data_IF_850669084712
#
_entry.id   IF_850669084712
#
_cell.length_a   1.000
_cell.length_b   1.000
_cell.length_c   1.000
_cell.angle_alpha   90.00
_cell.angle_beta   90.00
_cell.angle_gamma   90.00
#
_symmetry.space_group_name_H-M   'P 1'
#
loop_
_entity.id
_entity.type
_entity.pdbx_description
1 polymer ?
#
# COMPACT_ATOMS: atom_id res chain seq x y z
N UNK A 1 18.82 36.59 -17.72
CA UNK A 1 17.87 35.53 -18.67
C UNK A 1 17.01 35.70 -18.82
N UNK A 2 16.56 35.36 -20.55
CA UNK A 2 15.50 36.36 -21.03
C UNK A 2 14.17 35.32 -20.57
N UNK A 3 12.76 36.05 -20.85
CA UNK A 3 11.46 35.00 -20.60
C UNK A 3 11.44 34.37 -21.65
N UNK A 4 12.40 34.14 -22.80
CA UNK A 4 11.87 34.09 -24.02
C UNK A 4 12.90 32.53 -23.76
N UNK A 5 14.31 32.51 -23.15
CA UNK A 5 15.32 31.14 -22.80
C UNK A 5 14.39 30.07 -21.94
N UNK A 6 13.92 30.76 -20.58
CA UNK A 6 13.24 30.12 -20.01
C UNK A 6 11.99 29.30 -20.35
N UNK A 7 11.27 30.09 -21.80
CA UNK A 7 9.69 29.65 -21.88
C UNK A 7 10.76 27.96 -22.79
N UNK A 8 11.11 28.28 -23.40
CA UNK A 8 12.06 27.17 -24.27
C UNK A 8 12.67 26.08 -23.40
N UNK A 9 13.43 26.12 -22.23
CA UNK A 9 14.14 25.10 -21.68
C UNK A 9 12.59 24.71 -20.99
N UNK A 10 11.89 25.23 -20.49
CA UNK A 10 10.63 24.76 -20.00
C UNK A 10 9.78 23.69 -20.78
N UNK A 11 9.47 23.93 -21.97
CA UNK A 11 8.97 23.50 -23.39
C UNK A 11 9.94 22.16 -23.54
N UNK A 12 11.32 21.76 -23.52
CA UNK A 12 11.93 21.02 -24.31
C UNK A 12 12.20 20.28 -22.83
N UNK A 13 11.73 20.36 -21.62
CA UNK A 13 11.96 19.65 -20.58
C UNK A 13 10.26 18.66 -20.36
N UNK A 14 9.41 19.57 -20.77
CA UNK A 14 8.49 18.96 -20.47
C UNK A 14 8.22 17.75 -21.59
N UNK A 15 8.55 18.68 -22.75
CA UNK A 15 8.57 17.78 -24.25
C UNK A 15 9.26 16.46 -23.98
N UNK A 16 10.70 16.54 -23.63
CA UNK A 16 11.49 15.29 -23.06
C UNK A 16 10.96 14.27 -22.13
N UNK A 17 10.51 15.23 -20.62
CA UNK A 17 9.66 14.41 -19.90
C UNK A 17 8.38 13.48 -20.82
N UNK A 18 7.42 13.88 -21.60
CA UNK A 18 6.65 13.00 -21.91
C UNK A 18 6.67 12.29 -23.18
N UNK A 19 8.13 12.77 -24.04
CA UNK A 19 8.78 11.56 -25.05
C UNK A 19 9.10 10.69 -24.29
N UNK A 20 9.95 11.02 -22.67
CA UNK A 20 10.99 9.80 -22.56
C UNK A 20 9.19 8.85 -21.43
N UNK A 21 8.79 9.55 -21.24
CA UNK A 21 7.42 8.65 -20.57
C UNK A 21 7.09 7.68 -20.93
N UNK A 22 6.53 8.22 -22.52
CA UNK A 22 5.80 7.55 -23.30
C UNK A 22 6.53 6.06 -23.76
N UNK A 23 7.96 6.85 -24.64
CA UNK A 23 8.83 5.17 -24.64
C UNK A 23 9.38 4.81 -23.48
N UNK A 24 9.37 5.14 -22.18
CA UNK A 24 9.64 3.94 -21.19
C UNK A 24 8.64 3.36 -20.76
N UNK A 25 7.37 3.54 -20.91
CA UNK A 25 6.15 3.04 -20.95
C UNK A 25 5.80 2.36 -21.96
N UNK A 26 6.36 2.64 -23.11
CA UNK A 26 5.89 1.50 -24.58
C UNK A 26 7.11 0.79 -24.61
N UNK A 27 8.24 0.94 -23.88
CA UNK A 27 9.38 -0.09 -23.79
C UNK A 27 9.19 -1.21 -22.37
N UNK A 28 8.63 -0.37 -21.03
CA UNK A 28 8.01 -1.58 -20.39
C UNK A 28 6.79 -2.13 -20.52
N UNK A 29 5.57 -1.96 -21.40
CA UNK A 29 4.91 -2.97 -22.15
C UNK A 29 4.74 -3.22 -23.15
N UNK A 30 5.27 -4.07 -23.56
CA UNK A 30 5.85 -5.05 -24.32
C UNK A 30 6.98 -5.61 -24.42
N UNK A 31 7.99 -4.94 -24.30
CA UNK A 31 9.75 -5.81 -24.22
C UNK A 31 9.56 -6.07 -22.95
N UNK A 32 9.19 -5.52 -21.45
CA UNK A 32 10.00 -6.22 -20.51
C UNK A 32 8.24 -6.63 -19.46
N UNK A 33 7.59 -6.77 -19.73
CA UNK A 33 6.41 -7.08 -19.14
C UNK A 33 5.22 -6.51 -20.20
N UNK A 34 4.48 -8.58 -20.21
CA UNK A 34 2.75 -8.28 -21.02
C UNK A 34 1.91 -8.28 -20.07
N UNK A 35 1.35 -6.96 -19.61
CA UNK A 35 0.60 -6.56 -18.84
C UNK A 35 -0.77 -6.65 -19.63
N UNK A 36 -2.06 -7.36 -19.22
CA UNK A 36 -3.26 -7.38 -19.44
C UNK A 36 -4.13 -5.99 -19.82
N UNK A 37 -4.96 -5.84 -20.85
CA UNK A 37 -5.56 -4.85 -20.57
C UNK A 37 -6.31 -4.94 -19.51
N UNK A 38 -7.03 -3.85 -18.66
CA UNK A 38 -8.55 -3.41 -17.21
C UNK A 38 -9.34 -4.32 -17.88
N UNK A 39 -10.36 -4.82 -17.36
CA UNK A 39 -11.31 -5.72 -18.17
C UNK A 39 -11.86 -6.54 -19.35
N UNK A 40 -10.58 -7.43 -19.55
CA UNK A 40 -10.62 -8.45 -20.21
C UNK A 40 -9.99 -9.77 -19.91
N UNK A 41 -10.69 -10.50 -19.83
CA UNK A 41 -10.15 -11.93 -19.41
C UNK A 41 -9.07 -12.23 -19.28
N UNK A 42 -7.88 -11.98 -19.73
CA UNK A 42 -6.70 -11.76 -19.30
C UNK A 42 -5.98 -11.52 -18.04
N UNK A 43 -7.00 -10.61 -18.05
CA UNK A 43 -6.76 -9.66 -16.86
C UNK A 43 -7.54 -9.94 -15.61
N UNK A 44 -8.30 -10.67 -15.63
CA UNK A 44 -8.97 -11.68 -14.81
C UNK A 44 -8.04 -13.22 -14.55
N UNK A 45 -7.75 -13.54 -15.65
CA UNK A 45 -6.32 -14.75 -15.37
C UNK A 45 -5.42 -14.44 -14.92
N UNK A 46 -5.04 -13.00 -15.03
CA UNK A 46 -3.72 -12.24 -14.34
C UNK A 46 -3.89 -12.09 -12.64
N UNK A 47 -5.08 -11.40 -12.25
CA UNK A 47 -5.23 -11.75 -11.12
C UNK A 47 -5.47 -12.82 -10.01
N UNK A 48 -6.03 -13.78 -10.93
CA UNK A 48 -6.13 -15.40 -10.36
C UNK A 48 -5.14 -15.64 -9.92
N UNK A 49 -3.58 -15.60 -10.95
CA UNK A 49 -2.77 -16.03 -10.90
C UNK A 49 -1.75 -15.80 -9.76
N UNK A 50 -2.15 -14.20 -9.47
CA UNK A 50 -1.25 -13.45 -8.28
C UNK A 50 -2.05 -13.47 -7.19
N UNK A 51 -3.49 -13.74 -6.86
CA UNK A 51 -3.76 -14.66 -5.49
C UNK A 51 -3.50 -15.91 -5.85
N UNK A 52 -3.52 -17.10 -6.16
CA UNK A 52 -2.55 -17.96 -6.46
C UNK A 52 -1.34 -18.04 -5.83
N UNK A 53 -0.58 -17.05 -6.40
CA UNK A 53 0.97 -16.55 -5.72
C UNK A 53 1.27 -16.34 -4.90
N UNK A 54 -0.07 -15.10 -4.11
CA UNK A 54 -0.36 -14.42 -2.54
C UNK A 54 -0.60 -15.94 -1.50
N UNK A 55 -1.42 -16.56 -1.80
CA UNK A 55 -2.31 -17.34 -1.02
C UNK A 55 -0.94 -19.22 -0.73
N UNK A 56 0.00 -19.02 -1.72
CA UNK A 56 1.10 -20.16 -1.70
C UNK A 56 2.19 -19.90 -0.92
N UNK A 57 2.49 -18.60 -0.40
CA UNK A 57 3.23 -17.82 0.30
C UNK A 57 3.44 -18.15 1.64
N UNK A 58 5.00 -18.70 2.02
CA UNK A 58 5.36 -19.58 3.49
C UNK A 58 4.84 -19.00 4.30
N UNK A 59 4.75 -17.36 4.13
CA UNK A 59 4.24 -16.22 5.32
C UNK A 59 3.05 -16.55 5.24
N UNK A 60 2.48 -16.16 4.74
CA UNK A 60 0.84 -16.36 4.13
C UNK A 60 0.00 -17.82 4.86
N UNK A 61 0.78 -19.29 4.62
CA UNK A 61 0.55 -20.21 5.15
C UNK A 61 0.61 -20.31 6.86
N UNK A 62 1.96 -19.67 6.91
CA UNK A 62 2.13 -19.81 8.34
C UNK A 62 1.18 -18.55 9.31
N UNK A 63 0.69 -17.44 8.97
CA UNK A 63 0.22 -16.29 9.50
C UNK A 63 -1.60 -17.04 9.24
N UNK A 64 -1.57 -18.01 8.37
CA UNK A 64 -3.48 -18.45 8.05
C UNK A 64 -3.23 -19.62 9.34
N UNK A 65 -2.25 -20.25 9.53
CA UNK A 65 -2.65 -20.91 10.76
C UNK A 65 -2.70 -20.58 12.05
N UNK A 66 -1.84 -19.71 12.48
CA UNK A 66 -2.16 -19.00 13.90
C UNK A 66 -3.43 -18.64 14.33
N UNK A 67 -3.93 -19.13 15.56
CA UNK A 67 -4.99 -18.71 16.06
C UNK A 67 -4.93 -17.33 16.53
N UNK A 68 -3.96 -16.85 17.06
CA UNK A 68 -3.75 -15.33 17.01
C UNK A 68 -4.22 -13.99 16.19
N UNK A 69 -4.03 -14.68 14.97
CA UNK A 69 -4.35 -13.97 13.63
C UNK A 69 -5.41 -13.82 13.13
N UNK A 70 -6.07 -12.97 12.93
CA UNK A 70 -7.44 -13.10 11.93
C UNK A 70 -7.07 -12.60 10.76
N UNK A 71 -7.24 -13.35 9.40
CA UNK A 71 -7.21 -12.96 8.41
C UNK A 71 -8.28 -11.82 7.78
N UNK A 72 -7.97 -10.97 7.31
CA UNK A 72 -9.19 -9.85 6.72
C UNK A 72 -8.53 -9.09 5.42
N UNK A 73 -9.57 -9.13 4.34
CA UNK A 73 -9.46 -8.44 3.37
C UNK A 73 -10.27 -7.16 3.23
N UNK A 74 -9.37 -6.11 3.27
CA UNK A 74 -9.89 -4.80 3.26
C UNK A 74 -11.02 -4.08 2.18
N UNK A 75 -10.86 -4.37 1.30
CA UNK A 75 -11.65 -4.03 -0.01
C UNK A 75 -13.18 -4.84 0.11
N UNK A 76 -13.38 -6.06 1.10
CA UNK A 76 -14.75 -6.38 1.19
C UNK A 76 -15.81 -5.47 2.10
N UNK A 77 -15.22 -4.65 3.09
CA UNK A 77 -16.15 -3.93 4.17
C UNK A 77 -15.99 -2.76 3.70
N UNK A 78 -15.29 -2.13 2.19
CA UNK A 78 -15.82 -0.95 1.32
C UNK A 78 -16.78 -0.92 0.81
N UNK A 79 -18.06 -0.50 0.66
CA UNK A 79 -19.39 -0.10 0.35
C UNK A 79 -19.00 -0.08 -1.23
N UNK A 80 -19.32 -0.24 -2.02
CA UNK A 80 -19.26 -0.73 -3.54
C UNK A 80 -18.81 0.75 -4.02
N UNK A 81 -19.76 2.20 -3.93
CA UNK A 81 -20.18 3.51 -4.27
C UNK A 81 -18.49 4.19 -3.81
N UNK A 82 -18.16 3.76 -3.16
CA UNK A 82 -16.56 4.21 -2.51
C UNK A 82 -15.74 3.59 -3.16
N UNK A 83 -15.72 2.18 -3.16
CA UNK A 83 -14.20 1.38 -3.64
C UNK A 83 -13.51 2.29 -4.59
N UNK A 84 -13.64 3.03 -5.94
CA UNK A 84 -13.55 3.85 -6.64
C UNK A 84 -12.78 4.96 -6.15
N UNK A 85 -13.18 5.87 -5.42
CA UNK A 85 -12.88 7.07 -4.38
C UNK A 85 -11.72 6.61 -3.40
N UNK A 86 -11.36 5.32 -3.43
CA UNK A 86 -10.35 5.27 -2.22
C UNK A 86 -8.93 4.89 -2.84
N UNK A 87 -7.86 6.15 -2.94
CA UNK A 87 -6.92 5.69 -3.99
C UNK A 87 -6.14 5.07 -4.56
N UNK A 88 -6.30 3.52 -3.51
CA UNK A 88 -5.69 2.25 -3.56
C UNK A 88 -6.79 1.00 -4.12
N UNK A 89 -7.92 1.64 -3.76
CA UNK A 89 -8.86 0.30 -4.68
C UNK A 89 -9.33 0.96 -5.80
N UNK A 90 -9.18 2.68 -6.05
CA UNK A 90 -9.62 2.53 -7.01
C UNK A 90 -8.95 2.67 -8.55
N UNK A 91 -7.78 4.05 -8.54
CA UNK A 91 -7.20 4.67 -9.33
C UNK A 91 -6.11 3.47 -9.59
N UNK A 92 -5.13 3.24 -8.57
CA UNK A 92 -4.14 1.80 -8.80
C UNK A 92 -4.80 0.66 -8.83
N UNK A 93 -6.43 -0.05 -8.44
CA UNK A 93 -6.66 -0.90 -8.57
C UNK A 93 -6.75 -1.58 -10.46
N UNK A 94 -5.23 -1.65 -11.03
CA UNK A 94 -5.36 -2.29 -12.38
C UNK A 94 -4.22 -3.22 -12.53
N UNK A 95 -4.63 -4.02 -14.04
CA UNK A 95 -3.65 -5.38 -13.82
C UNK A 95 -1.94 -4.06 -14.07
N UNK A 96 -0.72 -4.58 -13.53
CA UNK A 96 0.37 -3.89 -13.44
C UNK A 96 0.64 -2.78 -12.31
N UNK A 97 -1.16 -2.54 -11.61
CA UNK A 97 -0.53 -1.52 -10.34
C UNK A 97 -0.66 -2.41 -9.39
N UNK A 98 -2.44 -2.40 -8.50
CA UNK A 98 -1.93 -2.59 -7.04
C UNK A 98 -3.47 -3.98 -8.01
N UNK A 99 -3.31 -5.13 -8.27
CA UNK A 99 -4.01 -5.74 -9.43
C UNK A 99 -5.07 -6.73 -8.18
N UNK A 100 -4.75 -7.27 -7.07
CA UNK A 100 -5.30 -7.99 -5.87
C UNK A 100 -5.27 -7.04 -4.76
N UNK A 101 -6.92 -7.41 -4.28
CA UNK A 101 -6.55 -6.72 -3.22
C UNK A 101 -5.82 -7.16 -1.84
N UNK A 102 -4.95 -6.03 -1.35
CA UNK A 102 -4.32 -6.86 -0.11
C UNK A 102 -4.74 -7.51 1.12
N UNK A 103 -3.67 -8.60 1.58
CA UNK A 103 -4.33 -9.49 2.74
C UNK A 103 -3.35 -9.53 3.62
N UNK A 104 -4.82 -8.86 4.67
CA UNK A 104 -3.99 -8.45 6.43
C UNK A 104 -4.22 -9.60 7.07
N UNK A 105 -3.27 -9.75 8.36
CA UNK A 105 -3.52 -10.57 9.31
C UNK A 105 -3.24 -9.70 10.47
N UNK A 106 -4.32 -9.45 11.64
CA UNK A 106 -4.63 -8.35 12.75
C UNK A 106 -4.42 -9.66 13.65
N UNK A 107 -3.46 -9.55 14.95
CA UNK A 107 -3.87 -9.75 15.60
C UNK A 107 -3.63 -8.69 16.97
N UNK A 108 -4.55 -9.05 17.63
CA UNK A 108 -5.31 -8.01 18.71
C UNK A 108 -4.93 -7.90 19.91
N UNK A 109 -4.21 -9.20 20.68
CA UNK A 109 -3.47 -9.31 21.44
C UNK A 109 -2.21 -8.77 21.15
N UNK A 110 -1.53 -8.68 20.66
CA UNK A 110 -0.27 -7.61 20.29
C UNK A 110 -0.35 -6.81 19.46
N UNK A 111 -1.32 -6.24 19.31
CA UNK A 111 -1.83 -4.32 18.51
C UNK A 111 -0.95 -4.66 17.26
N UNK A 112 -0.58 -5.34 16.69
CA UNK A 112 0.03 -5.71 15.48
C UNK A 112 -0.91 -6.12 14.09
N UNK A 113 -0.38 -5.77 12.81
CA UNK A 113 -1.00 -6.09 11.68
C UNK A 113 0.37 -6.05 11.03
N UNK A 114 0.03 -7.34 9.86
CA UNK A 114 0.67 -7.87 8.88
C UNK A 114 -0.27 -7.90 7.30
N UNK A 115 0.32 -6.59 6.64
CA UNK A 115 -0.21 -6.75 5.05
C UNK A 115 0.74 -7.35 4.39
N UNK A 116 0.34 -8.16 3.32
CA UNK A 116 0.99 -8.58 2.30
C UNK A 116 0.02 -8.00 0.82
N UNK A 117 1.54 -7.27 0.06
CA UNK A 117 0.50 -6.27 -1.03
C UNK A 117 1.36 -7.10 -2.27
N UNK A 118 0.88 -6.78 -3.58
CA UNK A 118 1.73 -6.75 -4.22
C UNK A 118 1.90 -5.65 -5.24
N UNK A 119 3.30 -4.49 -5.35
CA UNK A 119 3.24 -3.89 -5.96
C UNK A 119 3.61 -4.17 -7.54
N UNK A 120 3.01 -3.80 -8.27
CA UNK A 120 2.87 -4.20 -9.96
C UNK A 120 3.78 -3.19 -10.30
N UNK A 121 4.19 -2.93 -11.91
CA UNK A 121 4.69 -2.44 -12.67
C UNK A 121 4.47 -0.48 -13.31
N UNK A 122 3.40 -0.89 -12.99
CA UNK A 122 2.68 0.38 -13.29
C UNK A 122 2.67 1.76 -11.62
N UNK A 123 3.26 0.97 -10.70
CA UNK A 123 3.55 2.02 -9.51
C UNK A 123 5.15 2.44 -9.33
N UNK A 124 5.96 2.30 -10.71
CA UNK A 124 7.15 2.65 -11.12
C UNK A 124 7.31 4.37 -10.67
N UNK A 125 8.22 4.80 -10.03
CA UNK A 125 8.41 6.14 -9.91
C UNK A 125 10.01 6.20 -10.86
N UNK A 126 10.52 5.18 -11.38
CA UNK A 126 12.20 4.88 -11.94
C UNK A 126 11.63 4.17 -12.15
N UNK A 127 12.73 3.69 -13.55
CA UNK A 127 12.25 2.17 -14.29
C UNK A 127 12.96 1.27 -13.71
N UNK A 128 11.95 0.21 -13.09
CA UNK A 128 11.76 -1.07 -12.54
C UNK A 128 11.69 -0.72 -10.86
N UNK A 129 11.90 0.68 -10.21
CA UNK A 129 11.75 0.74 -8.58
C UNK A 129 10.34 1.23 -8.82
N UNK A 130 9.81 0.99 -7.31
CA UNK A 130 8.22 1.70 -6.88
C UNK A 130 8.33 2.59 -6.12
N UNK A 131 7.29 3.57 -6.68
CA UNK A 131 7.76 5.16 -6.90
C UNK A 131 7.46 5.00 -4.81
N UNK A 132 8.40 6.16 -4.16
CA UNK A 132 8.65 6.49 -2.52
C UNK A 132 7.22 6.75 -1.92
N UNK A 133 6.77 7.60 -2.83
CA UNK A 133 5.56 8.19 -2.71
C UNK A 133 4.09 6.80 -2.39
N UNK A 134 4.28 5.69 -3.26
CA UNK A 134 3.36 4.77 -3.25
C UNK A 134 3.48 3.72 -2.19
N UNK A 135 4.97 4.00 -1.51
CA UNK A 135 5.74 2.89 -0.30
C UNK A 135 5.01 3.75 1.17
N UNK A 136 5.21 5.02 0.76
CA UNK A 136 4.42 6.08 1.63
C UNK A 136 3.25 5.45 2.27
N UNK A 137 2.50 5.73 0.97
CA UNK A 137 1.15 5.64 1.46
C UNK A 137 0.31 4.26 1.85
N UNK A 138 0.83 3.32 1.17
CA UNK A 138 0.97 1.87 1.67
C UNK A 138 1.05 1.40 3.07
N UNK A 139 2.00 2.04 3.55
CA UNK A 139 2.68 1.97 4.57
C UNK A 139 1.79 3.14 5.90
N UNK A 140 1.52 4.20 5.70
CA UNK A 140 0.38 5.14 6.04
C UNK A 140 -0.91 4.62 6.19
N UNK A 141 -1.17 3.74 5.29
CA UNK A 141 -2.51 3.25 5.69
C UNK A 141 -2.37 1.70 6.60
N UNK A 142 -1.58 1.16 6.60
CA UNK A 142 -1.32 -0.11 7.19
C UNK A 142 -0.90 0.52 8.72
N UNK A 143 -0.27 1.71 9.43
CA UNK A 143 -0.12 2.48 10.57
C UNK A 143 -1.48 2.99 10.96
N UNK A 144 -1.92 3.28 9.76
CA UNK A 144 -3.39 4.20 10.32
C UNK A 144 -4.67 2.80 10.50
N UNK A 145 -4.52 1.49 10.01
CA UNK A 145 -5.46 0.67 10.09
C UNK A 145 -5.01 -0.04 11.77
N UNK A 146 -3.28 0.23 12.04
CA UNK A 146 -3.25 -0.52 13.58
C UNK A 146 -3.61 0.40 14.06
N UNK A 147 -3.25 1.81 14.43
CA UNK A 147 -4.00 2.58 15.19
C UNK A 147 -5.66 2.46 15.58
N UNK A 148 -6.53 2.09 14.43
CA UNK A 148 -7.24 1.59 14.71
C UNK A 148 -8.10 0.66 15.49
N UNK A 149 -7.50 -0.22 15.26
CA UNK A 149 -6.97 -1.82 15.96
C UNK A 149 -6.55 -1.60 17.61
N UNK A 150 -5.53 -0.15 17.45
CA UNK A 150 -5.93 -0.26 19.16
C UNK A 150 -5.88 0.93 20.09
N UNK A 151 -6.69 2.02 19.32
CA UNK A 151 -7.27 2.47 20.07
C UNK A 151 -9.44 2.18 19.91
N UNK A 152 -9.58 1.39 18.89
CA UNK A 152 -11.10 0.63 19.52
C UNK A 152 -11.09 1.33 18.28
N UNK A 153 -11.35 2.15 17.34
CA UNK A 153 -11.93 3.91 16.56
C UNK A 153 -11.25 4.04 15.40
N UNK A 154 -11.77 4.40 14.34
CA UNK A 154 -10.80 5.19 13.48
C UNK A 154 -10.27 6.60 13.98
N UNK A 155 -8.70 6.65 13.46
CA UNK A 155 -7.95 8.04 13.85
C UNK A 155 -8.93 8.98 12.56
N UNK A 156 -9.02 10.07 13.04
CA UNK A 156 -9.21 11.19 12.20
C UNK A 156 -8.31 11.81 10.83
N UNK A 157 -7.43 11.66 11.21
CA UNK A 157 -6.03 12.36 10.63
C UNK A 157 -5.03 11.42 11.02
N UNK A 158 -3.82 11.72 9.88
CA UNK A 158 -2.33 11.45 10.40
C UNK A 158 -1.67 12.47 11.14
N UNK A 159 -1.32 12.54 12.79
CA UNK A 159 -0.93 13.51 12.72
C UNK A 159 0.49 13.90 12.43
N UNK A 160 1.16 12.88 12.35
CA UNK A 160 2.70 12.47 12.58
C UNK A 160 2.54 11.27 11.57
N UNK A 161 3.70 11.57 10.21
CA UNK A 161 4.76 10.82 9.86
C UNK A 161 5.90 10.86 9.17
N UNK A 162 6.86 10.04 10.10
CA UNK A 162 7.73 10.18 9.85
C UNK A 162 8.84 8.92 9.08
N UNK A 163 9.26 8.79 7.75
CA UNK A 163 9.44 7.51 6.79
C UNK A 163 11.08 8.08 6.64
N UNK A 164 11.72 6.50 6.50
CA UNK A 164 13.27 6.66 6.44
C UNK A 164 13.19 5.31 5.51
N UNK A 165 13.64 5.93 4.08
CA UNK A 165 13.80 4.69 2.95
C UNK A 165 14.96 4.40 3.11
N UNK A 166 15.18 2.87 3.23
CA UNK A 166 16.19 2.24 3.63
C UNK A 166 17.10 1.61 2.16
N UNK A 167 16.49 1.25 0.97
CA UNK A 167 16.61 0.68 0.06
C UNK A 167 15.56 0.81 -1.45
N UNK A 168 16.26 0.78 -2.20
CA UNK A 168 15.41 0.70 -3.45
C UNK A 168 14.48 -0.31 -3.36
N UNK A 169 13.26 -0.46 -4.00
CA UNK A 169 12.33 -1.14 -3.87
C UNK A 169 12.20 -2.01 -5.56
N UNK A 170 12.30 -2.91 -5.89
CA UNK A 170 11.76 -3.13 -7.03
C UNK A 170 10.83 -3.56 -7.73
N UNK A 171 9.85 -3.44 -8.60
CA UNK A 171 8.53 -3.48 -9.05
C UNK A 171 7.88 -5.11 -9.27
N UNK A 172 6.83 -5.06 -9.08
CA UNK A 172 6.15 -6.76 -9.42
C UNK A 172 6.79 -7.92 -8.39
N UNK A 173 6.90 -7.45 -7.27
CA UNK A 173 6.85 -8.38 -6.16
C UNK A 173 5.91 -8.27 -4.86
N UNK A 174 5.66 -8.81 -4.14
CA UNK A 174 4.89 -9.06 -2.83
C UNK A 174 6.24 -8.28 -1.27
N UNK A 175 5.39 -7.63 -0.85
CA UNK A 175 5.79 -6.49 -0.35
C UNK A 175 5.23 -7.03 0.85
N UNK A 176 6.33 -7.26 2.47
CA UNK A 176 5.36 -7.32 3.86
C UNK A 176 5.33 -6.16 4.51
N UNK A 177 4.14 -5.24 4.66
CA UNK A 177 4.01 -4.18 5.59
C UNK A 177 3.79 -4.90 7.11
N UNK A 178 4.81 -5.08 7.64
CA UNK A 178 4.28 -4.99 9.37
C UNK A 178 4.54 -3.72 10.21
N UNK A 179 3.24 -3.58 11.25
CA UNK A 179 3.09 -2.21 11.81
C UNK A 179 2.70 -3.25 13.19
N UNK A 180 2.99 -2.30 14.18
CA UNK A 180 2.90 -2.83 15.91
C UNK A 180 2.60 -1.55 16.20
N UNK A 181 1.67 -1.35 17.81
CA UNK A 181 1.82 -0.11 18.54
C UNK A 181 2.54 0.00 19.43
N UNK A 182 3.64 0.94 19.33
CA UNK A 182 4.57 1.11 20.31
C UNK A 182 3.82 1.87 21.69
N UNK A 183 3.51 2.51 21.64
CA UNK A 183 2.36 3.35 22.99
C UNK A 183 1.26 3.94 22.79
N UNK A 184 -0.06 3.94 23.40
CA UNK A 184 -1.01 4.86 24.02
C UNK A 184 -1.08 5.51 24.72
N UNK A 185 -1.11 6.91 24.65
CA UNK A 185 -1.17 7.99 25.31
C UNK A 185 -2.70 8.02 25.39
N UNK A 186 -3.42 8.03 27.17
CA UNK A 186 -4.30 8.33 27.42
C UNK A 186 -6.18 7.88 26.81
N UNK A 187 -5.91 6.81 25.83
CA UNK A 187 -6.41 6.15 24.78
C UNK A 187 -6.54 7.24 23.60
N UNK A 188 -6.63 8.37 23.33
CA UNK A 188 -6.21 9.23 22.76
C UNK A 188 -5.52 9.38 21.27
N UNK A 189 -4.55 8.82 21.65
CA UNK A 189 -3.36 8.94 21.10
C UNK A 189 -2.49 7.80 21.13
N UNK A 190 -1.98 7.77 19.41
CA UNK A 190 -1.38 5.92 19.27
C UNK A 190 -0.35 6.48 18.29
N UNK A 191 0.77 6.22 18.85
CA UNK A 191 2.23 5.58 18.65
C UNK A 191 2.51 4.57 17.51
N UNK A 192 2.75 4.28 16.44
CA UNK A 192 2.50 2.99 15.55
C UNK A 192 3.91 3.33 15.02
N UNK A 193 4.94 2.30 15.26
CA UNK A 193 5.55 1.42 14.19
C UNK A 193 5.42 0.83 13.39
N UNK A 194 6.40 0.99 12.09
CA UNK A 194 5.86 0.42 11.37
C UNK A 194 7.05 0.19 10.09
N UNK A 195 6.89 -1.30 9.18
CA UNK A 195 8.35 -1.22 8.27
C UNK A 195 7.51 -1.93 6.74
N UNK A 196 7.94 -1.58 5.77
CA UNK A 196 8.08 -2.00 4.73
C UNK A 196 9.26 -3.38 4.46
N UNK A 197 8.82 -4.39 4.11
CA UNK A 197 10.09 -5.85 3.86
C UNK A 197 9.57 -6.30 2.38
N UNK A 198 10.62 -6.88 2.47
CA UNK A 198 10.68 -7.75 1.12
C UNK A 198 10.12 -9.64 1.77
N UNK A 199 9.34 -10.60 1.31
CA UNK A 199 9.37 -11.52 1.53
C UNK A 199 10.42 -12.71 2.57
N UNK A 200 11.65 -12.09 2.10
CA UNK A 200 12.74 -12.52 2.97
C UNK A 200 13.02 -11.54 4.28
N UNK A 201 12.62 -10.63 4.77
CA UNK A 201 12.65 -9.84 5.69
C UNK A 201 13.41 -9.01 5.52
N UNK A 202 13.87 -8.13 4.56
CA UNK A 202 15.06 -7.48 4.02
C UNK A 202 14.21 -5.80 4.20
N UNK A 203 14.59 -5.05 5.19
CA UNK A 203 13.66 -3.61 5.64
C UNK A 203 13.80 -3.27 4.47
N UNK A 204 12.95 -2.22 3.68
CA UNK A 204 13.12 -1.27 2.95
C UNK A 204 12.34 0.18 3.26
N UNK A 205 11.44 0.12 4.28
CA UNK A 205 11.20 1.16 4.30
C UNK A 205 10.79 1.29 5.82
N UNK A 206 11.26 2.16 6.73
CA UNK A 206 11.01 2.24 8.20
C UNK A 206 10.02 3.63 8.45
N UNK A 207 8.82 3.29 9.11
CA UNK A 207 7.81 4.39 9.36
C UNK A 207 7.57 4.54 10.93
N UNK A 208 7.31 5.53 11.23
CA UNK A 208 6.74 5.92 12.53
C UNK A 208 5.47 6.78 12.50
N UNK A 209 4.19 6.37 12.91
CA UNK A 209 3.12 7.00 12.72
C UNK A 209 2.43 7.70 14.16
N UNK A 210 1.81 9.14 14.26
CA UNK A 210 1.21 9.28 15.24
C UNK A 210 -0.52 9.43 14.86
N UNK A 211 -0.94 9.24 15.48
CA UNK A 211 -2.86 8.91 15.11
C UNK A 211 -3.11 9.54 16.63
N UNK A 212 -3.95 10.24 15.98
CA UNK A 212 -4.96 11.16 17.52
C UNK A 212 -6.99 11.15 16.96
N UNK A 213 -7.50 10.80 18.08
CA UNK A 213 -8.58 10.88 18.01
C UNK A 213 -9.83 12.27 18.65
N UNK A 214 -9.71 13.26 17.70
CA UNK A 214 -10.11 14.38 18.25
C UNK A 214 -10.96 14.19 19.19
N UNK A 215 -12.43 12.76 19.30
CA UNK A 215 -13.15 12.69 19.97
C UNK A 215 -13.52 11.47 20.33
N UNK A 216 -14.35 10.90 21.49
CA UNK A 216 -14.32 9.38 21.52
C UNK A 216 -16.06 9.18 21.04
N UNK A 217 -15.52 8.30 20.00
CA UNK A 217 -16.67 7.83 19.42
C UNK A 217 -17.27 6.60 19.87
N UNK A 218 -19.07 6.57 19.73
CA UNK A 218 -19.58 5.22 19.96
C UNK A 218 -18.96 3.89 19.77
N UNK A 219 -18.47 3.29 20.62
CA UNK A 219 -17.94 2.25 20.79
C UNK A 219 -18.65 1.33 19.64
N UNK A 220 -17.77 1.14 18.32
CA UNK A 220 -18.14 0.36 17.28
C UNK A 220 -17.06 -1.13 17.69
N UNK A 221 -17.90 -2.19 16.83
CA UNK A 221 -16.86 -3.63 17.16
C UNK A 221 -15.15 -3.49 16.29
N UNK A 222 -14.90 -3.69 17.14
CA UNK A 222 -13.01 -3.59 16.38
C UNK A 222 -13.20 -4.57 15.00
N UNK A 223 -14.02 -5.77 14.67
CA UNK A 223 -14.07 -6.54 13.25
C UNK A 223 -14.56 -5.23 12.05
N UNK A 224 -15.73 -4.06 12.70
CA UNK A 224 -15.69 -3.12 11.84
C UNK A 224 -14.84 -2.29 11.84
N UNK A 225 -13.27 -2.17 12.71
CA UNK A 225 -12.39 -1.16 12.70
C UNK A 225 -11.40 -2.17 11.63
N UNK A 226 -11.37 -2.94 11.51
CA UNK A 226 -10.14 -3.72 10.87
C UNK A 226 -10.36 -3.87 9.59
N UNK A 227 -11.75 -4.10 9.16
CA UNK A 227 -12.06 -4.71 8.17
C UNK A 227 -12.58 -3.04 7.51
N UNK A 228 -12.49 -1.86 7.85
CA UNK A 228 -13.12 -0.47 7.72
C UNK A 228 -14.44 -0.46 7.82
#
# INVERSE_FOLDING_TARGET
>A
MSLRLLGKMALYSSFGGLVGYKVNHALQNGFFYDTPTKGTDKALRYAEKLESKLESLPLVKQLSRDPQFQMVRPWDYVKEEKIGSIFTSGPLHTPGGVSIPPLLFANESERSIVTVVHCGHFLAGFPFLVHGGILSTALDEALHRTASLSLGTYPKETARINLSYKRPTFVNQFLVIKTSTEMIEEGKKARIIGSVRTLKGKELVRGEGVFDVTSPPAKSSWKSIVGL
#
